data_IF_977986561320
#
_entry.id   IF_977986561320
#
_cell.length_a   1.000
_cell.length_b   1.000
_cell.length_c   1.000
_cell.angle_alpha   90.00
_cell.angle_beta   90.00
_cell.angle_gamma   90.00
#
_symmetry.space_group_name_H-M   'P 1'
#
loop_
_entity.id
_entity.type
_entity.pdbx_description
1 polymer ?
2 non-polymer ?
3 non-polymer ?
4 water ?
#
# COMPACT_ATOMS: atom_id res chain seq x y z
C UNK A 1 6.47 -24.54 14.55
N UNK A 2 5.97 -25.72 14.89
CA UNK A 2 5.35 -26.61 13.91
C UNK A 2 4.10 -25.95 13.33
N UNK A 3 4.16 -25.58 12.05
CA UNK A 3 3.15 -24.69 11.48
C UNK A 3 1.78 -25.35 11.42
N UNK A 4 1.73 -26.67 11.27
CA UNK A 4 0.45 -27.37 11.16
C UNK A 4 -0.20 -27.61 12.50
N UNK A 5 0.51 -27.41 13.61
CA UNK A 5 -0.07 -27.49 14.94
C UNK A 5 -0.70 -26.17 15.40
N UNK A 6 -0.45 -25.07 14.69
CA UNK A 6 -1.02 -23.78 15.04
C UNK A 6 -2.52 -23.81 14.76
N UNK A 7 -3.36 -23.56 15.77
CA UNK A 7 -4.82 -23.58 15.55
C UNK A 7 -5.27 -22.66 14.43
N UNK A 8 -4.66 -21.48 14.30
CA UNK A 8 -5.04 -20.56 13.24
C UNK A 8 -4.77 -21.17 11.87
N UNK A 9 -3.64 -21.88 11.72
CA UNK A 9 -3.36 -22.57 10.47
C UNK A 9 -4.40 -23.66 10.21
N UNK A 10 -4.79 -24.38 11.26
CA UNK A 10 -5.83 -25.41 11.11
C UNK A 10 -7.13 -24.79 10.62
N UNK A 11 -7.51 -23.63 11.19
CA UNK A 11 -8.73 -22.95 10.77
C UNK A 11 -8.63 -22.54 9.30
N UNK A 12 -7.53 -21.90 8.93
CA UNK A 12 -7.32 -21.50 7.55
C UNK A 12 -7.18 -22.70 6.62
N UNK A 13 -6.80 -23.87 7.14
CA UNK A 13 -6.65 -25.06 6.32
C UNK A 13 -7.97 -25.62 5.83
N UNK A 14 -9.10 -25.15 6.38
CA UNK A 14 -10.40 -25.59 5.88
C UNK A 14 -10.72 -24.99 4.52
N UNK A 15 -10.06 -23.90 4.14
CA UNK A 15 -10.39 -23.17 2.92
C UNK A 15 -9.37 -23.44 1.83
N UNK A 16 -9.85 -23.56 0.60
CA UNK A 16 -9.00 -23.74 -0.56
C UNK A 16 -8.70 -22.39 -1.21
N UNK A 17 -8.04 -21.53 -0.43
CA UNK A 17 -7.69 -20.18 -0.84
C UNK A 17 -6.21 -19.91 -0.59
N UNK A 18 -5.38 -20.93 -0.76
CA UNK A 18 -3.96 -20.84 -0.49
C UNK A 18 -3.18 -20.61 -1.78
N UNK A 19 -2.12 -19.82 -1.68
CA UNK A 19 -1.18 -19.60 -2.76
C UNK A 19 0.23 -19.69 -2.21
N UNK A 20 1.21 -19.62 -3.11
CA UNK A 20 2.60 -19.42 -2.74
C UNK A 20 3.05 -18.11 -3.36
N UNK A 21 4.12 -17.55 -2.81
CA UNK A 21 4.61 -16.25 -3.27
C UNK A 21 6.12 -16.28 -3.43
N UNK A 22 6.60 -15.41 -4.32
CA UNK A 22 8.02 -15.26 -4.60
C UNK A 22 8.42 -13.80 -4.42
N UNK A 23 9.62 -13.58 -3.90
CA UNK A 23 10.12 -12.23 -3.69
C UNK A 23 10.58 -11.63 -5.00
N UNK A 24 9.95 -10.54 -5.42
CA UNK A 24 10.35 -9.78 -6.60
C UNK A 24 10.56 -8.33 -6.15
N UNK A 25 11.82 -7.93 -6.04
CA UNK A 25 12.21 -6.60 -5.55
C UNK A 25 11.63 -6.46 -4.15
N UNK A 26 10.83 -5.43 -3.86
CA UNK A 26 10.15 -5.32 -2.58
C UNK A 26 8.74 -5.89 -2.61
N UNK A 27 8.31 -6.46 -3.73
CA UNK A 27 6.99 -7.03 -3.86
C UNK A 27 7.03 -8.54 -3.60
N UNK A 28 5.86 -9.09 -3.29
CA UNK A 28 5.69 -10.53 -3.06
C UNK A 28 4.55 -10.99 -3.97
N UNK A 29 4.91 -11.61 -5.09
CA UNK A 29 3.94 -11.94 -6.14
C UNK A 29 3.30 -13.29 -5.85
N UNK A 30 1.98 -13.38 -5.84
CA UNK A 30 1.32 -14.67 -5.62
C UNK A 30 1.41 -15.58 -6.83
N UNK A 31 1.47 -16.88 -6.57
CA UNK A 31 1.62 -17.87 -7.61
C UNK A 31 0.64 -19.02 -7.41
N UNK A 32 0.10 -19.52 -8.51
CA UNK A 32 -0.76 -20.69 -8.50
C UNK A 32 0.02 -21.88 -7.96
N UNK A 33 -0.39 -22.48 -6.83
CA UNK A 33 0.43 -23.54 -6.22
C UNK A 33 0.46 -24.84 -7.00
N UNK A 34 -0.32 -24.97 -8.08
CA UNK A 34 -0.44 -26.23 -8.80
C UNK A 34 0.25 -26.24 -10.15
N UNK A 35 0.37 -25.10 -10.85
CA UNK A 35 1.05 -25.04 -12.12
C UNK A 35 2.23 -24.07 -12.14
N UNK A 36 2.48 -23.35 -11.05
CA UNK A 36 3.64 -22.49 -10.95
C UNK A 36 3.52 -21.15 -11.65
N UNK A 37 2.35 -20.81 -12.18
CA UNK A 37 2.16 -19.52 -12.82
C UNK A 37 1.64 -18.50 -11.82
N UNK A 38 1.72 -17.23 -12.20
CA UNK A 38 1.19 -16.17 -11.36
C UNK A 38 -0.30 -16.36 -11.15
N UNK A 39 -0.76 -16.02 -9.94
CA UNK A 39 -2.14 -16.27 -9.53
C UNK A 39 -2.90 -14.96 -9.44
N UNK A 40 -4.10 -14.93 -10.01
CA UNK A 40 -5.02 -13.83 -9.77
C UNK A 40 -5.56 -13.91 -8.35
N UNK A 41 -5.82 -12.75 -7.76
CA UNK A 41 -6.36 -12.68 -6.41
C UNK A 41 -7.88 -12.75 -6.39
N UNK A 42 -8.53 -12.78 -7.54
CA UNK A 42 -9.98 -12.89 -7.61
C UNK A 42 -10.46 -14.13 -8.35
N UNK A 43 -9.55 -14.96 -8.85
CA UNK A 43 -9.92 -16.20 -9.51
C UNK A 43 -9.78 -17.34 -8.51
N UNK A 44 -10.88 -17.94 -8.05
CA UNK A 44 -10.77 -18.97 -7.01
C UNK A 44 -10.00 -20.20 -7.44
N UNK A 45 -10.02 -20.53 -8.72
CA UNK A 45 -9.34 -21.73 -9.21
C UNK A 45 -7.86 -21.50 -9.51
N UNK A 46 -7.35 -20.29 -9.28
CA UNK A 46 -5.91 -20.05 -9.32
C UNK A 46 -5.23 -20.40 -8.01
N UNK A 47 -5.99 -20.82 -7.00
CA UNK A 47 -5.48 -21.15 -5.67
C UNK A 47 -5.52 -22.67 -5.47
N UNK A 48 -5.26 -23.08 -4.23
CA UNK A 48 -5.36 -24.49 -3.86
C UNK A 48 -5.55 -24.58 -2.37
N UNK A 49 -5.68 -25.81 -1.88
CA UNK A 49 -5.72 -26.01 -0.44
C UNK A 49 -4.29 -26.03 0.11
N UNK A 50 -4.17 -26.14 1.43
CA UNK A 50 -2.86 -26.00 2.05
C UNK A 50 -1.93 -27.13 1.64
N UNK A 51 -2.48 -28.32 1.35
CA UNK A 51 -1.62 -29.41 0.89
C UNK A 51 -1.04 -29.14 -0.48
N UNK A 52 -1.85 -28.63 -1.41
CA UNK A 52 -1.34 -28.25 -2.72
C UNK A 52 -0.39 -27.08 -2.64
N UNK A 53 -0.60 -26.18 -1.67
CA UNK A 53 0.29 -25.02 -1.53
C UNK A 53 1.65 -25.42 -0.97
N UNK A 54 1.66 -26.33 0.01
CA UNK A 54 2.93 -26.80 0.56
C UNK A 54 3.68 -27.65 -0.44
N UNK A 55 2.97 -28.41 -1.27
CA UNK A 55 3.64 -29.16 -2.33
C UNK A 55 4.20 -28.24 -3.40
N UNK A 56 3.44 -27.20 -3.75
CA UNK A 56 3.94 -26.22 -4.72
C UNK A 56 5.07 -25.37 -4.17
N UNK A 57 5.03 -25.07 -2.88
CA UNK A 57 6.14 -24.37 -2.23
C UNK A 57 7.45 -25.14 -2.42
N UNK A 58 7.39 -26.47 -2.26
CA UNK A 58 8.59 -27.29 -2.41
C UNK A 58 8.94 -27.46 -3.88
N UNK A 59 7.94 -27.69 -4.73
CA UNK A 59 8.18 -28.07 -6.11
C UNK A 59 8.82 -26.94 -6.92
N UNK A 60 8.43 -25.69 -6.65
CA UNK A 60 8.99 -24.55 -7.37
C UNK A 60 9.95 -23.72 -6.53
N UNK A 61 10.16 -24.07 -5.26
CA UNK A 61 11.06 -23.30 -4.43
C UNK A 61 10.60 -21.89 -4.15
N UNK A 62 9.31 -21.71 -3.86
CA UNK A 62 8.79 -20.39 -3.55
C UNK A 62 9.28 -19.94 -2.16
N UNK A 63 9.02 -18.67 -1.84
CA UNK A 63 9.53 -18.13 -0.60
C UNK A 63 8.63 -18.42 0.59
N UNK A 64 7.34 -18.65 0.37
CA UNK A 64 6.46 -18.94 1.48
C UNK A 64 5.05 -19.18 1.01
N UNK A 65 4.17 -19.36 1.99
CA UNK A 65 2.75 -19.60 1.75
C UNK A 65 1.96 -18.30 1.80
N UNK A 66 0.77 -18.33 1.20
CA UNK A 66 -0.11 -17.18 1.21
C UNK A 66 -1.56 -17.62 1.28
N UNK A 67 -2.40 -16.71 1.72
CA UNK A 67 -3.83 -16.97 1.85
C UNK A 67 -4.60 -15.80 1.24
N UNK A 68 -5.53 -16.11 0.34
CA UNK A 68 -6.30 -15.09 -0.36
C UNK A 68 -7.57 -14.81 0.44
N UNK A 69 -7.77 -13.55 0.80
CA UNK A 69 -8.98 -13.15 1.50
C UNK A 69 -10.08 -12.80 0.51
N UNK A 70 -11.27 -13.34 0.75
CA UNK A 70 -12.44 -13.03 -0.06
C UNK A 70 -13.51 -12.44 0.85
N UNK A 71 -14.48 -11.76 0.23
CA UNK A 71 -15.56 -11.14 0.99
C UNK A 71 -16.53 -12.15 1.57
N UNK A 72 -16.43 -13.42 1.19
CA UNK A 72 -17.34 -14.44 1.69
C UNK A 72 -16.78 -15.20 2.89
N UNK A 73 -15.46 -15.31 3.01
CA UNK A 73 -14.88 -15.91 4.21
C UNK A 73 -14.92 -14.90 5.36
N UNK A 74 -14.80 -15.37 6.60
CA UNK A 74 -14.94 -14.45 7.74
C UNK A 74 -13.66 -13.75 8.18
N UNK A 75 -12.59 -13.82 7.40
CA UNK A 75 -11.28 -13.40 7.88
C UNK A 75 -10.99 -11.95 7.53
N UNK A 76 -10.42 -11.23 8.49
CA UNK A 76 -9.93 -9.87 8.29
C UNK A 76 -8.42 -9.86 8.49
N UNK A 77 -7.72 -9.23 7.56
CA UNK A 77 -6.25 -9.17 7.58
C UNK A 77 -5.82 -7.79 8.06
N UNK A 78 -5.11 -7.75 9.18
CA UNK A 78 -4.58 -6.51 9.74
C UNK A 78 -3.06 -6.56 9.60
N UNK A 79 -2.50 -5.59 8.91
CA UNK A 79 -1.06 -5.56 8.61
C UNK A 79 -0.44 -4.37 9.31
N UNK A 80 0.56 -4.64 10.15
CA UNK A 80 1.29 -3.62 10.89
C UNK A 80 2.71 -3.58 10.36
N UNK A 81 3.03 -2.52 9.61
CA UNK A 81 4.32 -2.41 8.95
C UNK A 81 5.33 -1.73 9.87
N UNK A 82 6.53 -2.31 9.97
CA UNK A 82 7.67 -1.69 10.64
C UNK A 82 7.36 -1.34 12.10
N UNK A 83 6.80 -2.29 12.83
CA UNK A 83 6.44 -2.09 14.23
C UNK A 83 7.37 -2.80 15.19
N UNK A 84 8.31 -3.60 14.69
CA UNK A 84 9.23 -4.35 15.54
C UNK A 84 10.65 -3.77 15.41
N UNK A 85 11.40 -3.87 16.51
CA UNK A 85 12.80 -3.47 16.50
C UNK A 85 13.65 -4.67 16.08
N UNK A 86 14.96 -4.58 16.31
CA UNK A 86 15.87 -5.64 15.89
C UNK A 86 15.71 -6.91 16.75
N UNK A 87 14.98 -6.85 17.86
CA UNK A 87 14.75 -8.01 18.71
C UNK A 87 13.30 -8.48 18.65
N UNK A 88 12.56 -8.07 17.62
CA UNK A 88 11.18 -8.51 17.39
C UNK A 88 10.26 -8.14 18.54
N UNK A 89 10.51 -6.99 19.16
CA UNK A 89 9.62 -6.42 20.17
C UNK A 89 8.96 -5.18 19.62
N UNK A 90 7.70 -4.96 19.99
CA UNK A 90 6.93 -3.84 19.46
C UNK A 90 7.55 -2.53 19.92
N UNK A 91 7.93 -1.69 18.95
CA UNK A 91 8.53 -0.39 19.24
C UNK A 91 7.60 0.78 18.97
N UNK A 92 6.44 0.55 18.34
CA UNK A 92 5.45 1.58 18.10
C UNK A 92 4.34 1.44 19.14
N UNK A 93 4.00 2.55 19.79
CA UNK A 93 3.02 2.49 20.87
C UNK A 93 1.61 2.31 20.34
N UNK A 94 1.33 2.77 19.12
CA UNK A 94 0.01 2.53 18.53
C UNK A 94 -0.19 1.05 18.23
N UNK A 95 0.90 0.37 17.82
CA UNK A 95 0.80 -1.07 17.55
C UNK A 95 0.62 -1.86 18.85
N UNK A 96 1.40 -1.51 19.88
CA UNK A 96 1.24 -2.17 21.18
C UNK A 96 -0.16 -1.98 21.74
N UNK A 97 -0.71 -0.77 21.56
CA UNK A 97 -2.07 -0.52 22.03
C UNK A 97 -3.07 -1.35 21.25
N UNK A 98 -2.87 -1.48 19.93
CA UNK A 98 -3.77 -2.29 19.12
C UNK A 98 -3.74 -3.75 19.55
N UNK A 99 -2.53 -4.30 19.73
CA UNK A 99 -2.41 -5.69 20.16
C UNK A 99 -3.08 -5.93 21.50
N UNK A 100 -3.13 -4.90 22.35
CA UNK A 100 -3.80 -5.04 23.65
C UNK A 100 -5.32 -5.00 23.51
N UNK A 101 -5.84 -4.31 22.50
CA UNK A 101 -7.28 -4.21 22.31
C UNK A 101 -7.83 -5.26 21.36
N UNK A 102 -7.00 -5.81 20.48
CA UNK A 102 -7.43 -6.76 19.45
C UNK A 102 -6.56 -8.01 19.63
N UNK A 103 -7.04 -8.96 20.43
CA UNK A 103 -6.29 -10.17 20.74
C UNK A 103 -6.79 -11.29 19.83
N UNK A 104 -6.08 -11.51 18.73
CA UNK A 104 -6.34 -12.63 17.84
C UNK A 104 -4.99 -13.13 17.32
N UNK A 105 -5.04 -14.04 16.35
CA UNK A 105 -3.81 -14.64 15.84
C UNK A 105 -2.86 -13.58 15.31
N UNK A 106 -1.62 -13.61 15.81
CA UNK A 106 -0.61 -12.64 15.44
C UNK A 106 0.66 -13.38 15.04
N UNK A 107 1.26 -12.97 13.92
CA UNK A 107 2.49 -13.58 13.43
C UNK A 107 3.42 -12.50 12.89
N UNK A 108 4.71 -12.79 12.92
CA UNK A 108 5.73 -11.87 12.42
C UNK A 108 5.82 -12.02 10.91
N UNK A 109 5.76 -10.89 10.20
CA UNK A 109 5.73 -10.88 8.74
C UNK A 109 7.11 -11.24 8.19
N UNK A 110 7.19 -11.58 6.89
CA UNK A 110 8.46 -12.09 6.35
C UNK A 110 9.69 -11.21 6.57
N UNK A 111 9.54 -9.89 6.51
CA UNK A 111 10.70 -9.02 6.72
C UNK A 111 11.21 -9.03 8.15
N UNK A 112 10.42 -9.55 9.10
CA UNK A 112 10.84 -9.65 10.48
C UNK A 112 10.58 -8.44 11.34
N UNK A 113 10.18 -7.31 10.74
CA UNK A 113 9.97 -6.08 11.48
C UNK A 113 8.50 -5.67 11.54
N UNK A 114 7.59 -6.54 11.07
CA UNK A 114 6.18 -6.24 11.07
C UNK A 114 5.36 -7.39 11.61
N UNK A 115 4.06 -7.16 11.69
CA UNK A 115 3.13 -8.13 12.26
C UNK A 115 1.92 -8.30 11.36
N UNK A 116 1.31 -9.47 11.46
CA UNK A 116 0.01 -9.75 10.86
C UNK A 116 -0.97 -10.14 11.95
N UNK A 117 -2.18 -9.59 11.89
CA UNK A 117 -3.25 -9.94 12.80
C UNK A 117 -4.43 -10.43 11.96
N UNK A 118 -4.91 -11.63 12.26
CA UNK A 118 -6.03 -12.23 11.55
C UNK A 118 -7.19 -12.35 12.51
N UNK A 119 -8.32 -11.74 12.16
CA UNK A 119 -9.52 -11.72 12.99
C UNK A 119 -10.68 -12.25 12.15
N UNK A 120 -11.64 -12.88 12.82
CA UNK A 120 -12.92 -13.22 12.21
C UNK A 120 -13.89 -12.07 12.51
N UNK A 121 -14.28 -11.33 11.48
CA UNK A 121 -15.20 -10.23 11.67
C UNK A 121 -15.35 -9.40 10.41
N UNK A 122 -15.70 -8.13 10.61
CA UNK A 122 -15.99 -7.21 9.53
C UNK A 122 -15.34 -5.87 9.81
N UNK A 123 -14.73 -5.27 8.78
CA UNK A 123 -14.10 -3.98 8.95
C UNK A 123 -15.17 -2.89 9.11
N UNK A 124 -14.91 -1.88 9.95
CA UNK A 124 -15.80 -0.72 9.99
C UNK A 124 -15.81 0.00 8.64
N UNK A 125 -16.95 0.62 8.33
CA UNK A 125 -17.16 1.20 7.01
C UNK A 125 -16.49 2.56 6.83
N UNK A 126 -16.01 3.20 7.89
CA UNK A 126 -15.57 4.58 7.82
C UNK A 126 -14.06 4.76 7.91
N UNK A 127 -13.29 3.66 7.93
CA UNK A 127 -11.84 3.76 8.07
C UNK A 127 -11.17 3.60 6.72
N UNK A 128 -10.01 4.22 6.58
CA UNK A 128 -9.19 4.04 5.38
C UNK A 128 -8.46 2.71 5.43
N UNK A 129 -8.12 2.19 4.24
CA UNK A 129 -7.45 0.90 4.18
C UNK A 129 -6.00 1.02 4.66
N UNK A 130 -5.30 2.09 4.28
CA UNK A 130 -3.91 2.28 4.66
C UNK A 130 -3.77 3.56 5.47
N UNK A 131 -3.04 3.48 6.58
CA UNK A 131 -2.76 4.62 7.45
C UNK A 131 -1.27 4.63 7.76
N UNK A 132 -0.60 5.71 7.38
CA UNK A 132 0.84 5.83 7.57
C UNK A 132 1.16 6.77 8.74
N UNK A 133 2.25 6.47 9.43
CA UNK A 133 2.63 7.19 10.64
C UNK A 133 4.00 7.84 10.46
N UNK A 134 4.28 8.84 11.30
CA UNK A 134 5.45 9.68 11.11
C UNK A 134 6.75 8.91 11.27
N UNK A 135 6.73 7.81 12.02
CA UNK A 135 7.94 7.02 12.28
C UNK A 135 8.17 5.94 11.22
N UNK A 136 7.49 6.03 10.08
CA UNK A 136 7.63 5.06 9.02
C UNK A 136 6.72 3.86 9.13
N UNK A 137 6.15 3.61 10.30
CA UNK A 137 5.23 2.49 10.46
C UNK A 137 3.92 2.77 9.74
N UNK A 138 3.12 1.72 9.55
CA UNK A 138 1.87 1.85 8.84
C UNK A 138 0.92 0.75 9.28
N UNK A 139 -0.38 1.00 9.06
CA UNK A 139 -1.43 0.05 9.38
C UNK A 139 -2.28 -0.15 8.14
N UNK A 140 -2.33 -1.37 7.63
CA UNK A 140 -3.12 -1.71 6.47
C UNK A 140 -4.11 -2.82 6.82
N UNK A 141 -5.37 -2.62 6.46
CA UNK A 141 -6.43 -3.57 6.77
C UNK A 141 -7.16 -3.93 5.49
N UNK A 142 -7.40 -5.23 5.29
CA UNK A 142 -8.17 -5.72 4.17
C UNK A 142 -8.92 -6.98 4.60
N UNK A 143 -10.10 -7.17 4.02
CA UNK A 143 -10.89 -8.37 4.24
C UNK A 143 -11.22 -9.10 2.95
N UNK A 144 -10.83 -8.56 1.79
CA UNK A 144 -11.11 -9.17 0.51
C UNK A 144 -10.23 -8.52 -0.54
N UNK A 145 -10.20 -9.15 -1.72
CA UNK A 145 -9.53 -8.59 -2.88
C UNK A 145 -8.01 -8.67 -2.87
N UNK A 146 -7.44 -9.19 -1.82
CA UNK A 146 -6.01 -9.30 -1.64
C UNK A 146 -5.55 -10.54 -0.85
N UNK A 147 -4.32 -10.97 -1.05
CA UNK A 147 -3.80 -12.10 -0.29
C UNK A 147 -2.81 -11.62 0.77
N UNK A 148 -2.56 -12.48 1.70
CA UNK A 148 -1.64 -12.25 2.78
C UNK A 148 -0.58 -13.36 2.93
N UNK A 149 0.68 -13.00 3.14
CA UNK A 149 1.70 -14.02 3.40
C UNK A 149 1.41 -14.70 4.73
N UNK A 150 1.78 -15.97 4.80
CA UNK A 150 1.61 -16.77 6.02
C UNK A 150 2.97 -17.32 6.41
N UNK A 151 3.48 -16.88 7.57
CA UNK A 151 4.77 -17.33 8.07
C UNK A 151 4.66 -18.33 9.20
N UNK A 152 3.57 -18.30 9.97
CA UNK A 152 3.44 -19.18 11.12
C UNK A 152 4.33 -18.85 12.29
N UNK A 153 5.12 -17.78 12.21
CA UNK A 153 5.97 -17.36 13.32
C UNK A 153 5.07 -16.62 14.32
N UNK A 154 4.48 -17.40 15.24
CA UNK A 154 3.50 -16.86 16.17
C UNK A 154 4.14 -15.84 17.10
N UNK A 155 3.47 -14.72 17.29
CA UNK A 155 3.97 -13.62 18.11
C UNK A 155 3.30 -13.64 19.48
N UNK A 156 4.12 -13.75 20.54
CA UNK A 156 3.66 -13.77 21.92
C UNK A 156 2.52 -14.77 22.13
N UNK A 157 2.61 -15.94 21.47
CA UNK A 157 1.67 -17.00 21.75
C UNK A 157 0.25 -16.79 21.26
N UNK A 158 0.01 -15.79 20.40
CA UNK A 158 -1.31 -15.56 19.84
C UNK A 158 -1.50 -16.48 18.63
N UNK A 159 -1.92 -17.71 18.91
CA UNK A 159 -1.96 -18.76 17.90
C UNK A 159 -3.38 -19.12 17.46
N UNK A 160 -4.38 -18.34 17.87
CA UNK A 160 -5.77 -18.70 17.62
C UNK A 160 -6.50 -17.51 17.02
N UNK A 161 -7.25 -17.74 15.95
CA UNK A 161 -8.06 -16.69 15.33
C UNK A 161 -9.32 -16.51 16.16
N UNK A 162 -9.64 -15.25 16.47
CA UNK A 162 -10.77 -14.92 17.33
C UNK A 162 -11.85 -14.20 16.53
N UNK A 163 -13.09 -14.35 16.99
CA UNK A 163 -14.19 -13.54 16.50
C UNK A 163 -14.31 -12.30 17.38
N UNK A 164 -14.05 -11.13 16.81
CA UNK A 164 -14.00 -9.88 17.55
C UNK A 164 -14.65 -8.78 16.73
N UNK A 165 -15.29 -7.85 17.43
CA UNK A 165 -15.80 -6.64 16.77
C UNK A 165 -14.64 -5.70 16.47
N UNK A 166 -14.62 -5.16 15.25
CA UNK A 166 -13.49 -4.39 14.76
C UNK A 166 -13.77 -2.89 14.69
N UNK A 167 -14.83 -2.42 15.37
CA UNK A 167 -15.11 -1.00 15.39
C UNK A 167 -14.04 -0.20 16.12
N UNK A 168 -13.27 -0.83 17.00
CA UNK A 168 -12.18 -0.15 17.69
C UNK A 168 -10.99 0.11 16.79
N UNK A 169 -11.01 -0.42 15.55
CA UNK A 169 -9.97 -0.07 14.59
C UNK A 169 -10.01 1.41 14.21
N UNK A 170 -11.09 2.11 14.54
CA UNK A 170 -11.16 3.55 14.33
C UNK A 170 -10.27 4.36 15.24
N UNK A 171 -9.72 3.76 16.29
CA UNK A 171 -8.78 4.45 17.15
C UNK A 171 -7.39 4.56 16.53
N UNK A 172 -7.09 3.74 15.53
CA UNK A 172 -5.76 3.66 14.96
C UNK A 172 -5.69 4.01 13.49
N UNK A 173 -6.75 3.77 12.73
CA UNK A 173 -6.78 4.07 11.30
C UNK A 173 -7.46 5.42 11.07
N UNK A 174 -6.98 6.15 10.07
CA UNK A 174 -7.60 7.41 9.71
C UNK A 174 -8.99 7.16 9.13
N UNK A 175 -9.87 8.15 9.30
CA UNK A 175 -11.25 8.02 8.89
C UNK A 175 -11.45 8.61 7.50
N UNK A 176 -12.43 8.04 6.78
CA UNK A 176 -12.86 8.60 5.51
C UNK A 176 -14.04 9.54 5.76
N UNK A 177 -14.01 10.69 5.11
CA UNK A 177 -15.06 11.68 5.27
C UNK A 177 -15.73 11.99 3.94
N UNK A 192 -10.74 8.70 -8.45
CA UNK A 192 -9.60 7.99 -9.02
C UNK A 192 -9.01 8.79 -10.17
N UNK A 193 -9.52 10.02 -10.37
CA UNK A 193 -9.07 10.84 -11.48
C UNK A 193 -7.67 11.40 -11.22
N UNK A 194 -7.31 11.61 -9.96
CA UNK A 194 -5.93 12.03 -9.65
C UNK A 194 -4.93 10.97 -10.09
N UNK A 195 -5.18 9.71 -9.70
CA UNK A 195 -4.32 8.62 -10.15
C UNK A 195 -4.37 8.44 -11.66
N UNK A 196 -5.52 8.74 -12.27
CA UNK A 196 -5.60 8.71 -13.73
C UNK A 196 -4.66 9.73 -14.36
N UNK A 197 -4.56 10.91 -13.76
CA UNK A 197 -3.63 11.92 -14.27
C UNK A 197 -2.20 11.52 -13.97
N UNK A 198 -1.95 10.98 -12.78
CA UNK A 198 -0.59 10.59 -12.39
C UNK A 198 -0.06 9.50 -13.31
N UNK A 199 -0.88 8.46 -13.54
CA UNK A 199 -0.44 7.37 -14.40
C UNK A 199 -0.28 7.84 -15.84
N UNK A 200 -1.12 8.78 -16.28
CA UNK A 200 -0.99 9.32 -17.62
C UNK A 200 0.33 10.07 -17.79
N UNK A 201 0.72 10.87 -16.79
CA UNK A 201 1.99 11.58 -16.87
C UNK A 201 3.18 10.63 -16.86
N UNK A 202 3.04 9.48 -16.20
CA UNK A 202 4.13 8.51 -16.20
C UNK A 202 4.27 7.85 -17.56
N UNK A 203 3.16 7.48 -18.19
CA UNK A 203 3.22 6.88 -19.52
C UNK A 203 3.81 7.84 -20.53
N UNK A 204 3.55 9.13 -20.39
CA UNK A 204 4.13 10.13 -21.30
C UNK A 204 5.52 10.56 -20.88
N UNK A 205 6.09 9.95 -19.85
CA UNK A 205 7.42 10.32 -19.41
C UNK A 205 7.52 11.64 -18.70
N UNK A 206 6.39 12.16 -18.19
CA UNK A 206 6.36 13.46 -17.55
C UNK A 206 6.40 13.37 -16.02
N UNK A 207 6.81 12.22 -15.48
CA UNK A 207 6.85 12.03 -14.04
C UNK A 207 8.30 12.11 -13.56
N UNK A 208 8.63 13.03 -12.66
CA UNK A 208 10.02 13.20 -12.25
C UNK A 208 10.47 12.11 -11.30
N UNK A 209 11.79 11.93 -11.23
CA UNK A 209 12.39 11.05 -10.25
C UNK A 209 12.94 11.87 -9.08
N UNK A 210 13.41 11.17 -8.06
CA UNK A 210 13.88 11.84 -6.85
C UNK A 210 15.06 12.75 -7.17
N UNK A 211 15.20 13.85 -6.43
CA UNK A 211 16.37 14.72 -6.63
C UNK A 211 17.66 13.98 -6.36
N UNK A 212 18.71 14.41 -7.02
CA UNK A 212 20.06 13.91 -6.77
C UNK A 212 20.85 14.98 -6.03
N UNK A 213 22.08 14.64 -5.64
CA UNK A 213 22.85 15.47 -4.73
C UNK A 213 23.14 16.84 -5.34
N UNK A 214 23.47 16.90 -6.63
CA UNK A 214 23.83 18.13 -7.29
C UNK A 214 22.70 18.84 -7.99
N UNK A 215 21.45 18.43 -7.78
CA UNK A 215 20.34 19.03 -8.49
C UNK A 215 19.88 20.32 -7.82
N UNK A 216 19.36 21.23 -8.65
CA UNK A 216 18.64 22.40 -8.16
C UNK A 216 17.21 21.98 -7.91
N UNK A 217 16.89 21.65 -6.66
CA UNK A 217 15.59 21.09 -6.32
C UNK A 217 14.46 22.05 -6.69
N UNK A 218 14.60 23.32 -6.32
CA UNK A 218 13.55 24.29 -6.62
C UNK A 218 13.34 24.47 -8.12
N UNK A 219 14.41 24.30 -8.91
CA UNK A 219 14.26 24.35 -10.36
C UNK A 219 13.56 23.09 -10.88
N UNK A 220 13.80 21.94 -10.23
CA UNK A 220 13.04 20.74 -10.57
C UNK A 220 11.57 20.90 -10.19
N UNK A 221 11.28 21.64 -9.12
CA UNK A 221 9.89 21.89 -8.74
C UNK A 221 9.15 22.65 -9.83
N UNK A 222 9.79 23.68 -10.40
CA UNK A 222 9.11 24.51 -11.39
C UNK A 222 8.93 23.76 -12.71
N UNK A 223 9.91 22.93 -13.09
CA UNK A 223 9.75 22.11 -14.28
C UNK A 223 8.57 21.15 -14.13
N UNK A 224 8.44 20.52 -12.95
CA UNK A 224 7.33 19.60 -12.73
C UNK A 224 6.02 20.35 -12.55
N UNK A 225 6.07 21.54 -11.93
CA UNK A 225 4.86 22.34 -11.76
C UNK A 225 4.32 22.81 -13.11
N UNK A 226 5.20 23.19 -14.03
CA UNK A 226 4.77 23.56 -15.37
C UNK A 226 4.08 22.39 -16.06
N UNK A 227 4.63 21.19 -15.95
CA UNK A 227 4.00 20.02 -16.53
C UNK A 227 2.68 19.72 -15.85
N UNK A 228 2.60 19.95 -14.53
CA UNK A 228 1.33 19.79 -13.83
C UNK A 228 0.28 20.75 -14.35
N UNK A 229 0.69 21.99 -14.67
CA UNK A 229 -0.27 22.98 -15.15
C UNK A 229 -0.94 22.53 -16.44
N UNK A 230 -0.19 21.85 -17.31
CA UNK A 230 -0.78 21.38 -18.56
C UNK A 230 -1.65 20.16 -18.34
N UNK A 231 -1.12 19.12 -17.70
CA UNK A 231 -1.84 17.85 -17.59
C UNK A 231 -3.02 17.95 -16.63
N UNK A 232 -2.94 18.82 -15.63
CA UNK A 232 -4.07 19.02 -14.72
C UNK A 232 -5.02 20.10 -15.20
N UNK A 233 -4.71 20.77 -16.31
CA UNK A 233 -5.58 21.82 -16.80
C UNK A 233 -5.66 23.03 -15.91
N UNK A 234 -4.54 23.43 -15.30
CA UNK A 234 -4.47 24.58 -14.39
C UNK A 234 -5.39 24.43 -13.18
N UNK A 235 -5.71 23.19 -12.80
CA UNK A 235 -6.49 22.93 -11.59
C UNK A 235 -5.51 22.92 -10.42
N UNK A 236 -5.41 24.06 -9.71
CA UNK A 236 -4.37 24.24 -8.72
C UNK A 236 -4.51 23.21 -7.60
N UNK A 237 -5.73 23.00 -7.15
CA UNK A 237 -5.99 22.07 -6.10
C UNK A 237 -5.55 20.68 -6.52
N UNK A 238 -5.87 20.30 -7.75
CA UNK A 238 -5.41 19.02 -8.27
C UNK A 238 -3.89 18.98 -8.42
N UNK A 239 -3.30 20.07 -8.92
CA UNK A 239 -1.85 20.14 -9.04
C UNK A 239 -1.17 19.96 -7.68
N UNK A 240 -1.75 20.56 -6.64
CA UNK A 240 -1.17 20.45 -5.30
C UNK A 240 -1.30 19.02 -4.77
N UNK A 241 -2.47 18.40 -4.97
CA UNK A 241 -2.66 17.03 -4.49
C UNK A 241 -1.66 16.07 -5.12
N UNK A 242 -1.37 16.26 -6.40
CA UNK A 242 -0.48 15.34 -7.11
C UNK A 242 0.98 15.61 -6.72
N UNK A 243 1.34 16.87 -6.53
CA UNK A 243 2.72 17.20 -6.16
C UNK A 243 3.09 16.58 -4.81
N UNK A 244 2.14 16.56 -3.88
CA UNK A 244 2.43 16.06 -2.54
C UNK A 244 2.72 14.56 -2.50
N UNK A 245 2.47 13.84 -3.60
CA UNK A 245 2.84 12.44 -3.70
C UNK A 245 3.87 12.21 -4.82
N UNK A 246 4.60 13.26 -5.21
CA UNK A 246 5.66 13.17 -6.19
C UNK A 246 7.01 13.00 -5.48
N UNK A 247 8.04 12.55 -6.20
CA UNK A 247 9.37 12.46 -5.59
C UNK A 247 10.01 13.81 -5.30
N UNK A 248 9.35 14.92 -5.59
CA UNK A 248 9.89 16.25 -5.34
C UNK A 248 9.30 16.91 -4.09
N UNK A 249 8.42 16.23 -3.38
CA UNK A 249 7.79 16.81 -2.21
C UNK A 249 8.77 16.92 -1.05
N UNK A 250 8.68 18.03 -0.32
CA UNK A 250 9.51 18.26 0.85
C UNK A 250 8.79 19.27 1.74
N UNK A 251 9.38 19.55 2.90
CA UNK A 251 8.75 20.48 3.85
C UNK A 251 8.73 21.90 3.30
N UNK A 252 9.70 22.26 2.46
CA UNK A 252 9.75 23.62 1.91
C UNK A 252 8.49 23.96 1.13
N UNK A 253 7.81 22.95 0.59
CA UNK A 253 6.60 23.19 -0.21
C UNK A 253 5.54 23.97 0.58
N UNK A 254 5.49 23.78 1.90
CA UNK A 254 4.50 24.43 2.74
C UNK A 254 5.07 25.49 3.66
N UNK A 255 6.31 25.92 3.43
CA UNK A 255 6.82 26.98 4.27
C UNK A 255 6.24 28.33 3.82
N UNK A 256 5.84 29.18 4.77
CA UNK A 256 5.32 30.50 4.40
C UNK A 256 6.33 31.31 3.62
N UNK A 257 5.88 31.92 2.53
CA UNK A 257 6.73 32.68 1.64
C UNK A 257 5.95 33.89 1.14
N UNK A 258 6.43 35.10 1.49
CA UNK A 258 5.69 36.32 1.21
C UNK A 258 4.27 36.21 1.73
N UNK A 259 3.29 36.41 0.86
CA UNK A 259 1.89 36.31 1.22
C UNK A 259 1.30 34.92 1.14
N UNK A 260 2.11 33.91 0.91
CA UNK A 260 1.68 32.57 0.70
C UNK A 260 2.67 31.48 1.12
N UNK A 261 2.67 30.40 0.45
CA UNK A 261 3.60 29.34 0.67
C UNK A 261 4.46 29.17 -0.56
N UNK A 262 5.60 28.55 -0.37
CA UNK A 262 6.49 28.32 -1.50
C UNK A 262 5.82 27.46 -2.57
N UNK A 263 5.02 26.48 -2.15
CA UNK A 263 4.37 25.62 -3.11
C UNK A 263 3.27 26.31 -3.89
N UNK A 264 2.44 27.09 -3.19
CA UNK A 264 1.33 27.78 -3.85
C UNK A 264 1.85 28.84 -4.83
N UNK A 265 2.92 29.55 -4.45
CA UNK A 265 3.53 30.50 -5.37
C UNK A 265 4.10 29.78 -6.58
N UNK A 266 4.64 28.57 -6.37
CA UNK A 266 5.17 27.78 -7.48
C UNK A 266 4.06 27.38 -8.45
N UNK A 267 2.94 26.88 -7.92
CA UNK A 267 1.85 26.41 -8.77
C UNK A 267 1.17 27.57 -9.48
N UNK A 268 0.98 28.70 -8.79
CA UNK A 268 0.38 29.87 -9.43
C UNK A 268 1.27 30.38 -10.56
N UNK A 269 2.58 30.41 -10.34
CA UNK A 269 3.50 30.86 -11.38
C UNK A 269 3.45 29.96 -12.60
N UNK A 270 3.27 28.65 -12.40
CA UNK A 270 3.24 27.72 -13.51
C UNK A 270 2.03 27.93 -14.41
N UNK A 271 0.93 28.43 -13.86
CA UNK A 271 -0.27 28.62 -14.67
C UNK A 271 -0.19 29.89 -15.50
N UNK A 272 0.35 30.97 -14.93
CA UNK A 272 0.58 32.18 -15.71
C UNK A 272 1.60 31.97 -16.82
N UNK A 273 2.43 30.93 -16.70
CA UNK A 273 3.48 30.64 -17.68
C UNK A 273 2.98 29.73 -18.80
N UNK A 274 2.41 28.57 -18.43
CA UNK A 274 2.00 27.60 -19.44
C UNK A 274 0.82 28.13 -20.23
N UNK A 275 0.88 28.00 -21.55
CA UNK A 275 -0.20 28.39 -22.44
C UNK A 275 -1.20 27.25 -22.63
N UNK A 276 -0.76 26.15 -23.21
CA UNK A 276 -1.65 25.06 -23.56
C UNK A 276 -2.19 24.37 -22.31
N UNK A 277 -3.27 23.62 -22.49
CA UNK A 277 -3.95 22.91 -21.41
C UNK A 277 -4.45 21.58 -21.95
N UNK A 278 -4.25 20.51 -21.20
CA UNK A 278 -4.72 19.19 -21.59
C UNK A 278 -6.19 19.06 -21.24
N UNK A 279 -7.02 18.74 -22.23
CA UNK A 279 -8.44 18.52 -22.04
C UNK A 279 -8.72 17.03 -22.17
N UNK A 280 -9.14 16.33 -21.11
CA UNK A 280 -9.34 14.89 -21.21
C UNK A 280 -10.41 14.48 -22.21
N UNK A 281 -11.37 15.35 -22.50
CA UNK A 281 -12.38 15.04 -23.50
C UNK A 281 -11.84 15.14 -24.92
N UNK A 282 -10.74 15.86 -25.13
CA UNK A 282 -10.11 15.97 -26.44
C UNK A 282 -8.84 15.14 -26.56
N UNK A 283 -8.17 14.88 -25.44
CA UNK A 283 -6.90 14.16 -25.39
C UNK A 283 -5.89 14.77 -26.37
N UNK A 284 -5.65 16.07 -26.18
CA UNK A 284 -4.63 16.77 -26.96
C UNK A 284 -3.26 16.62 -26.31
N UNK A 285 -2.84 15.34 -26.19
CA UNK A 285 -1.55 15.03 -25.59
C UNK A 285 -0.41 15.64 -26.38
N UNK A 286 -0.59 15.86 -27.68
CA UNK A 286 0.46 16.45 -28.50
C UNK A 286 0.69 17.92 -28.17
N UNK A 287 -0.26 18.59 -27.53
CA UNK A 287 -0.11 20.00 -27.17
C UNK A 287 0.84 20.21 -26.00
N UNK A 288 1.37 19.14 -25.41
CA UNK A 288 2.26 19.28 -24.26
C UNK A 288 3.50 20.07 -24.65
N UNK A 289 3.73 21.25 -24.04
CA UNK A 289 4.87 22.08 -24.45
C UNK A 289 6.22 21.55 -24.01
N UNK A 290 6.26 20.47 -23.24
CA UNK A 290 7.48 20.02 -22.59
C UNK A 290 7.78 18.58 -22.98
N UNK A 291 9.02 18.33 -23.41
CA UNK A 291 9.45 16.99 -23.76
C UNK A 291 9.54 16.12 -22.51
N UNK A 292 9.43 14.80 -22.65
CA UNK A 292 9.50 13.92 -21.48
C UNK A 292 10.91 13.89 -20.88
N UNK A 293 10.97 13.45 -19.63
CA UNK A 293 12.24 13.30 -18.93
C UNK A 293 13.07 12.19 -19.54
X LIG B 1 3.46 -5.91 6.25
X LIG C 1 -12.88 -11.91 4.45
X LIG D 1 6.64 -7.41 5.27
X LIG D 1 7.70 -6.98 4.28
X LIG D 1 5.72 -6.25 5.57
X LIG D 1 7.30 -7.87 6.54
X LIG D 1 5.80 -8.64 4.64
X LIG D 1 4.28 -8.51 4.11
X LIG D 1 3.85 -9.90 3.72
X LIG D 1 3.35 -7.98 5.18
X LIG D 1 4.33 -7.58 2.80
X LIG D 1 3.59 -6.15 2.64
X LIG D 1 3.36 -5.48 3.98
X LIG D 1 4.42 -5.25 1.76
X LIG D 1 2.17 -6.45 1.93
X LIG D 1 1.06 -6.95 2.65
X LIG D 1 0.48 -8.13 1.90
X LIG D 1 0.18 -7.77 0.57
X LIG D 1 1.47 -9.28 1.79
X LIG D 1 1.29 -10.20 2.84
X LIG D 1 1.15 -9.91 0.45
X LIG D 1 0.43 -8.83 -0.34
X LIG D 1 1.31 -8.37 -1.42
X LIG D 1 2.57 -7.85 -1.26
X LIG D 1 3.07 -7.54 -2.48
X LIG D 1 2.15 -7.87 -3.41
X LIG D 1 2.16 -7.76 -4.80
X LIG D 1 3.14 -7.29 -5.37
X LIG D 1 1.07 -8.17 -5.53
X LIG D 1 -0.03 -8.68 -4.87
X LIG D 1 -1.09 -9.09 -5.57
X LIG D 1 -0.04 -8.79 -3.49
X LIG D 1 1.04 -8.39 -2.77
#
# INVERSE_FOLDING_TARGET
SMIMEIPAIKALSRYAQWVIWKKERDTKIPYNPNNGKKASSTDPLAWGDIDEAQAGLVRYGANGLGFVLTKSDPFVFIDLDHVLDENKRVKCEWARQLLKEIKSYTEISPSGDGLHVVVSGKLPDYIKHKTKFDDGSALEVYESGRYMTITGEVFDGRDDIKELDLSILGEFAEHKIETKNAPVQIESATTLDDEAIIDLMKRKGQWPDAPKDGDDWSSLDMSFANRLAFWCGKDIERMDRIFRQSPLMRQKWDRPTAGSTYGRITLKKACDFVDSVYDPALRNESDCPFEPYNEEGGPRNDKEEK
CA CA
CA CA
DGT PG O1G O2G O3G O3B PB O1B O2B O3A PA O1A O2A O5' C5' C4' O4' C3' O3' C2' C1' N9 C8 N7 C5 C6 O6 N1 C2 N2 N3 C4
#
